data_IF_838543039312
#
_entry.id   IF_838543039312
#
_cell.length_a   1.000
_cell.length_b   1.000
_cell.length_c   1.000
_cell.angle_alpha   90.00
_cell.angle_beta   90.00
_cell.angle_gamma   90.00
#
_symmetry.space_group_name_H-M   'P 1'
#
loop_
_entity.id
_entity.type
_entity.pdbx_description
1 polymer ?
#
# COMPACT_ATOMS: atom_id res chain seq x y z
N UNK A 1 -29.81 -1.73 -3.66
CA UNK A 1 -29.03 -1.19 -3.85
C UNK A 1 -28.31 -1.01 -5.32
N UNK A 2 -28.64 0.43 -6.34
CA UNK A 2 -28.15 0.19 -7.39
C UNK A 2 -26.90 -0.07 -7.65
N UNK A 3 -26.20 -1.18 -8.43
CA UNK A 3 -25.11 -1.61 -8.41
C UNK A 3 -23.95 -0.19 -9.02
N UNK A 4 -22.90 0.18 -9.24
CA UNK A 4 -21.89 1.21 -9.60
C UNK A 4 -21.19 0.69 -11.00
N UNK A 5 -21.69 0.67 -11.78
CA UNK A 5 -21.30 0.31 -13.20
C UNK A 5 -19.95 0.85 -13.82
N UNK A 6 -19.12 -0.18 -13.98
CA UNK A 6 -17.87 0.21 -13.99
C UNK A 6 -17.72 -0.05 -15.57
N UNK A 7 -16.81 0.54 -16.52
CA UNK A 7 -16.00 0.77 -17.76
C UNK A 7 -14.74 0.52 -17.24
N UNK A 8 -13.76 -0.12 -18.20
CA UNK A 8 -12.49 -0.40 -18.51
C UNK A 8 -11.70 0.32 -19.92
N UNK A 9 -10.71 0.80 -19.89
CA UNK A 9 -10.00 1.08 -21.01
C UNK A 9 -8.70 0.30 -21.04
N UNK A 10 -8.49 -0.72 -22.10
CA UNK A 10 -7.48 -1.47 -21.97
C UNK A 10 -7.22 -1.67 -23.50
N UNK A 11 -5.49 -1.70 -23.64
CA UNK A 11 -4.95 -1.69 -25.18
C UNK A 11 -5.24 -3.29 -25.53
N UNK A 12 -5.12 -4.22 -24.79
CA UNK A 12 -5.53 -5.74 -25.07
C UNK A 12 -6.39 -6.76 -23.68
N UNK A 13 -6.68 -6.98 -24.11
CA UNK A 13 -7.17 -8.41 -23.06
C UNK A 13 -6.10 -9.31 -22.42
N UNK A 14 -4.86 -8.79 -22.27
CA UNK A 14 -3.93 -9.61 -21.93
C UNK A 14 -3.12 -8.69 -21.05
N UNK A 15 -3.24 -8.35 -19.57
CA UNK A 15 -2.77 -7.46 -18.78
C UNK A 15 -2.36 -7.89 -17.71
N UNK A 16 -1.53 -6.76 -17.14
CA UNK A 16 -0.86 -6.81 -15.81
C UNK A 16 -1.08 -7.45 -14.60
N UNK A 17 -0.80 -8.41 -13.63
CA UNK A 17 -1.62 -9.16 -12.29
C UNK A 17 -2.33 -7.91 -11.45
N UNK A 18 -1.92 -7.13 -11.36
CA UNK A 18 -2.49 -5.62 -10.72
C UNK A 18 -3.96 -5.59 -11.43
N UNK A 19 -4.21 -5.52 -12.37
CA UNK A 19 -5.46 -4.83 -13.39
C UNK A 19 -6.45 -5.75 -13.07
N UNK A 20 -5.77 -7.48 -13.55
CA UNK A 20 -6.44 -8.70 -13.24
C UNK A 20 -7.40 -8.81 -11.19
N UNK A 21 -6.23 -8.36 -10.64
CA UNK A 21 -6.32 -8.03 -9.12
C UNK A 21 -8.14 -7.46 -9.24
N UNK A 22 -8.16 -6.29 -10.02
CA UNK A 22 -8.78 -4.99 -10.09
C UNK A 22 -10.17 -5.35 -10.09
N UNK A 23 -9.70 -6.10 -11.68
CA UNK A 23 -11.33 -6.93 -12.50
C UNK A 23 -11.76 -8.08 -11.32
N UNK A 24 -10.84 -8.93 -10.68
CA UNK A 24 -11.43 -10.44 -9.85
C UNK A 24 -11.92 -9.39 -8.55
N UNK A 25 -11.43 -8.25 -7.98
CA UNK A 25 -12.15 -7.66 -7.49
C UNK A 25 -13.44 -7.02 -7.81
N UNK A 26 -13.96 -6.10 -8.70
CA UNK A 26 -15.37 -5.89 -9.07
C UNK A 26 -16.15 -7.24 -9.61
N UNK A 27 -15.31 -7.79 -9.90
CA UNK A 27 -16.03 -9.41 -10.09
C UNK A 27 -16.76 -10.22 -8.94
N UNK A 28 -15.97 -9.50 -7.80
CA UNK A 28 -16.87 -10.60 -6.86
C UNK A 28 -17.20 -9.45 -5.63
N UNK A 29 -17.23 -8.06 -5.93
CA UNK A 29 -18.28 -7.48 -5.50
C UNK A 29 -19.76 -7.34 -5.84
N UNK A 30 -20.50 -7.79 -5.20
CA UNK A 30 -22.14 -7.30 -5.29
C UNK A 30 -22.26 -6.06 -5.43
N UNK A 31 -21.48 -5.47 -4.87
CA UNK A 31 -22.21 -3.83 -5.47
C UNK A 31 -21.43 -2.97 -6.71
N UNK A 32 -21.13 -4.14 -7.37
CA UNK A 32 -20.10 -3.30 -8.86
C UNK A 32 -20.71 -4.41 -9.54
N UNK A 33 -21.05 -3.83 -11.27
CA UNK A 33 -20.94 -4.18 -11.93
C UNK A 33 -19.75 -3.93 -13.39
N UNK A 34 -18.97 -5.16 -13.68
CA UNK A 34 -18.36 -4.31 -15.05
C UNK A 34 -19.39 -4.23 -16.36
N UNK A 35 -19.87 -3.29 -16.67
CA UNK A 35 -20.89 -3.18 -17.86
C UNK A 35 -19.74 -2.80 -19.22
N UNK A 36 -18.33 -2.21 -19.51
CA UNK A 36 -18.04 -2.08 -20.95
C UNK A 36 -16.38 -2.00 -20.49
N UNK A 37 -15.90 -3.01 -21.98
CA UNK A 37 -14.33 -2.82 -22.24
C UNK A 37 -14.57 -2.06 -23.25
N UNK A 38 -13.87 -1.23 -23.35
CA UNK A 38 -13.11 -0.15 -24.49
C UNK A 38 -12.02 -0.85 -24.97
N UNK A 39 -11.45 -1.31 -26.04
CA UNK A 39 -10.16 -1.81 -26.58
C UNK A 39 -9.78 -0.92 -27.23
N UNK A 40 -8.38 -0.44 -27.19
CA UNK A 40 -7.52 0.10 -27.65
C UNK A 40 -7.61 -0.62 -29.17
N UNK A 41 -7.95 -0.31 -30.44
CA UNK A 41 -7.76 -0.97 -32.33
C UNK A 41 -6.91 -0.29 -32.94
N UNK A 42 -6.01 0.57 -32.10
CA UNK A 42 -4.65 0.92 -32.70
C UNK A 42 -3.75 0.05 -32.93
N UNK A 43 -3.56 0.11 -34.42
CA UNK A 43 -2.54 -1.35 -34.86
C UNK A 43 -1.08 -0.87 -33.71
N UNK A 44 -0.56 -1.90 -33.42
CA UNK A 44 0.90 -1.71 -32.89
C UNK A 44 1.84 -1.09 -33.89
N UNK A 45 2.76 -0.02 -33.46
CA UNK A 45 3.68 0.64 -34.79
C UNK A 45 4.62 -1.04 -34.87
N UNK A 46 5.04 -1.45 -35.55
CA UNK A 46 6.05 -2.71 -36.27
C UNK A 46 7.37 -1.86 -35.38
N UNK A 47 7.73 -2.58 -34.58
CA UNK A 47 9.55 -2.29 -34.22
C UNK A 47 10.12 -3.12 -34.63
N UNK A 48 11.00 -2.47 -35.87
CA UNK A 48 11.83 -2.93 -36.67
C UNK A 48 13.02 -3.76 -35.62
N UNK A 49 13.59 -5.13 -35.85
CA UNK A 49 14.50 -6.31 -35.19
C UNK A 49 15.41 -5.16 -34.91
N UNK A 50 16.10 -5.33 -33.91
CA UNK A 50 17.31 -4.15 -33.86
C UNK A 50 18.68 -5.70 -33.20
N UNK A 51 19.98 -4.62 -34.05
CA UNK A 51 21.13 -5.67 -33.80
C UNK A 51 21.83 -5.72 -32.24
N UNK A 52 22.41 -6.33 -31.64
CA UNK A 52 22.65 -6.27 -30.47
C UNK A 52 23.77 -5.15 -29.97
N UNK A 53 24.09 -5.02 -31.31
CA UNK A 53 24.91 -3.24 -31.33
C UNK A 53 24.64 -2.53 -31.57
N UNK A 54 23.21 -2.12 -31.49
CA UNK A 54 22.39 -0.70 -31.49
C UNK A 54 21.92 -0.75 -30.21
N UNK A 55 21.39 -1.80 -29.68
CA UNK A 55 20.87 -2.24 -28.36
C UNK A 55 21.94 -1.70 -27.11
N UNK A 56 23.34 -2.24 -27.42
CA UNK A 56 24.38 -1.60 -26.16
C UNK A 56 24.73 -0.09 -26.41
N UNK A 57 24.58 0.52 -27.76
CA UNK A 57 24.48 1.75 -28.09
C UNK A 57 23.33 2.67 -27.56
N UNK A 58 22.53 1.94 -26.80
CA UNK A 58 21.63 3.12 -26.47
C UNK A 58 21.43 3.24 -25.14
N UNK A 59 21.75 4.49 -24.68
CA UNK A 59 22.04 4.85 -23.49
C UNK A 59 21.54 4.17 -21.93
N UNK A 60 20.38 3.31 -22.34
CA UNK A 60 19.78 2.42 -21.05
C UNK A 60 20.29 1.09 -21.26
N UNK A 61 21.44 0.28 -22.06
CA UNK A 61 21.51 -0.89 -21.78
C UNK A 61 21.72 -1.11 -20.65
N UNK A 62 22.21 -0.74 -19.95
CA UNK A 62 22.78 -0.88 -18.36
C UNK A 62 21.42 -1.39 -17.78
N UNK A 63 20.38 0.19 -17.33
CA UNK A 63 19.32 -0.33 -16.80
C UNK A 63 18.74 -2.00 -17.22
N UNK A 64 18.36 -2.17 -18.19
CA UNK A 64 17.74 -3.31 -18.91
C UNK A 64 18.37 -4.98 -18.79
N UNK A 65 19.78 -4.73 -18.63
CA UNK A 65 20.35 -5.58 -17.93
C UNK A 65 20.47 -5.90 -16.31
N UNK A 66 20.45 -4.69 -15.73
CA UNK A 66 20.25 -4.60 -14.34
C UNK A 66 18.73 -5.32 -14.04
N UNK A 67 17.67 -4.98 -14.19
CA UNK A 67 16.37 -5.19 -14.21
C UNK A 67 15.87 -6.51 -14.70
N UNK A 68 16.89 -7.36 -15.38
CA UNK A 68 17.21 -8.99 -15.94
C UNK A 68 17.92 -9.54 -14.70
N UNK A 69 18.67 -8.84 -13.86
CA UNK A 69 19.46 -9.90 -12.73
C UNK A 69 18.89 -9.26 -11.38
N UNK A 70 17.67 -8.20 -11.36
CA UNK A 70 17.00 -7.95 -10.67
C UNK A 70 15.73 -9.52 -10.55
N UNK A 71 14.85 -9.28 -11.33
CA UNK A 71 14.12 -10.12 -11.96
C UNK A 71 14.54 -11.67 -10.86
N UNK A 72 15.82 -12.06 -11.07
CA UNK A 72 16.67 -13.27 -10.32
C UNK A 72 16.40 -13.43 -9.50
N UNK A 73 16.89 -12.31 -8.45
CA UNK A 73 16.65 -12.97 -7.43
C UNK A 73 15.83 -12.64 -6.54
N UNK A 74 14.42 -11.92 -7.51
CA UNK A 74 13.36 -12.41 -6.72
C UNK A 74 12.30 -12.58 -7.81
N UNK A 75 12.20 -14.38 -7.90
CA UNK A 75 11.82 -14.82 -9.29
C UNK A 75 10.22 -15.24 -8.64
N UNK A 76 10.04 -15.21 -7.64
CA UNK A 76 8.37 -15.35 -7.40
C UNK A 76 8.15 -13.82 -7.75
N UNK A 77 8.53 -12.77 -6.85
CA UNK A 77 7.69 -11.57 -7.60
C UNK A 77 7.68 -11.27 -8.87
N UNK A 78 9.00 -11.79 -9.53
CA UNK A 78 8.47 -11.94 -11.11
C UNK A 78 7.75 -12.69 -11.45
N UNK A 79 7.78 -13.27 -11.42
CA UNK A 79 6.48 -13.99 -11.81
C UNK A 79 4.92 -13.86 -12.00
N UNK A 80 4.90 -12.78 -10.63
CA UNK A 80 3.43 -12.00 -10.81
C UNK A 80 3.23 -10.89 -11.86
N UNK A 81 4.51 -10.75 -12.12
CA UNK A 81 4.49 -9.58 -13.84
C UNK A 81 4.11 -10.54 -15.03
N UNK A 82 4.03 -12.12 -15.15
CA UNK A 82 3.56 -12.40 -16.03
C UNK A 82 2.16 -11.86 -16.49
N UNK A 83 2.04 -11.91 -17.78
CA UNK A 83 0.77 -11.07 -18.68
C UNK A 83 -0.15 -11.87 -17.95
N UNK A 84 -1.47 -11.53 -17.71
CA UNK A 84 -2.64 -12.65 -17.47
C UNK A 84 -3.85 -12.38 -18.71
N UNK A 85 -4.48 -13.52 -18.97
CA UNK A 85 -5.42 -13.30 -19.64
C UNK A 85 -6.84 -13.12 -18.78
N UNK A 86 -7.59 -11.81 -19.26
CA UNK A 86 -8.80 -11.60 -18.50
C UNK A 86 -9.97 -11.97 -19.13
N UNK A 87 -9.89 -12.21 -20.87
CA UNK A 87 -11.02 -12.19 -22.04
C UNK A 87 -11.85 -13.65 -21.42
N UNK A 88 -11.55 -14.74 -20.76
CA UNK A 88 -12.27 -15.58 -20.88
C UNK A 88 -13.19 -15.60 -19.33
N UNK A 89 -12.97 -14.63 -18.58
CA UNK A 89 -13.69 -13.86 -16.93
C UNK A 89 -14.66 -12.86 -17.75
N UNK A 90 -14.17 -11.99 -19.00
CA UNK A 90 -15.00 -11.15 -19.07
C UNK A 90 -16.28 -11.56 -20.64
N UNK A 91 -16.19 -12.75 -20.98
CA UNK A 91 -16.88 -13.30 -22.02
C UNK A 91 -18.21 -12.37 -22.34
N UNK A 92 -19.50 -11.72 -21.78
CA UNK A 92 -20.49 -11.15 -21.37
C UNK A 92 -20.06 -10.16 -21.50
N UNK A 93 -19.27 -9.67 -21.09
CA UNK A 93 -19.29 -7.91 -20.66
C UNK A 93 -19.19 -6.94 -22.44
N UNK A 94 -20.27 -6.04 -22.53
CA UNK A 94 -19.74 -5.48 -23.97
C UNK A 94 -18.59 -4.97 -24.42
N UNK A 95 -17.79 -5.00 -25.31
CA UNK A 95 -16.61 -4.67 -25.99
C UNK A 95 -16.65 -3.51 -27.16
N UNK A 96 -16.54 -2.89 -27.35
CA UNK A 96 -16.11 -1.38 -27.93
C UNK A 96 -15.02 -1.35 -28.50
N UNK A 97 -14.11 -1.60 -29.62
CA UNK A 97 -13.10 -1.66 -30.16
C UNK A 97 -12.91 -0.29 -30.80
N UNK A 98 -12.58 0.88 -30.16
CA UNK A 98 -11.94 2.24 -30.76
C UNK A 98 -10.15 2.40 -31.40
N UNK A 99 -10.24 3.04 -32.82
CA UNK A 99 -9.07 3.31 -33.08
C UNK A 99 -8.63 4.85 -32.96
N UNK A 100 -8.16 5.32 -31.55
CA UNK A 100 -8.27 6.84 -31.26
C UNK A 100 -7.16 7.64 -32.28
N UNK A 101 -7.48 9.03 -32.28
CA UNK A 101 -6.78 10.09 -32.95
C UNK A 101 -5.75 10.32 -32.10
N UNK A 102 -4.83 9.53 -32.93
CA UNK A 102 -2.82 10.00 -32.19
C UNK A 102 -2.47 11.23 -32.61
N UNK A 103 -2.08 12.13 -31.74
CA UNK A 103 -1.24 13.49 -31.69
C UNK A 103 -0.70 13.20 -30.57
N UNK A 104 0.83 13.41 -31.42
CA UNK A 104 1.75 13.41 -30.16
C UNK A 104 1.97 11.78 -29.53
N UNK A 105 1.44 12.11 -27.71
CA UNK A 105 1.56 11.11 -26.85
C UNK A 105 -0.15 11.34 -26.18
N UNK A 106 -0.76 11.90 -27.14
CA UNK A 106 -2.02 11.92 -27.00
C UNK A 106 -3.53 11.38 -27.70
N UNK A 107 -4.14 10.63 -27.16
CA UNK A 107 -5.37 9.84 -27.52
C UNK A 107 -6.26 10.72 -27.79
N UNK A 108 -7.26 11.28 -28.65
CA UNK A 108 -8.70 11.86 -28.79
C UNK A 108 -9.37 10.84 -29.45
N UNK A 109 -10.65 10.85 -28.78
CA UNK A 109 -11.78 9.54 -28.76
C UNK A 109 -12.95 10.16 -30.23
N UNK A 110 -13.39 9.20 -31.20
CA UNK A 110 -14.27 10.22 -32.12
C UNK A 110 -15.53 10.47 -31.55
N UNK A 111 -16.19 10.86 -32.02
CA UNK A 111 -17.81 11.95 -31.22
C UNK A 111 -18.60 10.26 -31.76
N UNK A 112 -18.81 9.69 -32.46
CA UNK A 112 -19.73 8.26 -32.33
C UNK A 112 -19.01 7.70 -31.26
N UNK A 113 -17.62 7.18 -30.99
CA UNK A 113 -17.19 6.42 -29.95
C UNK A 113 -17.30 7.21 -28.67
N UNK A 114 -17.63 8.12 -28.69
CA UNK A 114 -17.84 9.00 -27.36
C UNK A 114 -19.01 8.98 -27.04
N UNK A 115 -20.01 8.79 -27.67
CA UNK A 115 -21.53 8.58 -27.91
C UNK A 115 -22.54 6.91 -27.42
N UNK A 116 -21.20 6.36 -28.51
CA UNK A 116 -21.62 4.85 -27.64
C UNK A 116 -20.97 4.51 -26.54
N UNK A 117 -20.16 4.75 -26.01
CA UNK A 117 -19.77 4.72 -24.63
C UNK A 117 -20.18 5.62 -23.64
N UNK A 118 -21.14 6.72 -23.72
CA UNK A 118 -22.13 7.33 -22.74
C UNK A 118 -23.40 6.63 -22.70
N UNK A 119 -23.63 5.68 -23.91
CA UNK A 119 -24.82 4.89 -23.58
C UNK A 119 -25.20 3.93 -22.79
N UNK A 120 -23.65 3.92 -22.24
CA UNK A 120 -23.72 2.53 -21.23
C UNK A 120 -24.29 3.03 -19.92
N UNK A 121 -23.98 4.18 -19.74
CA UNK A 121 -24.09 4.94 -18.44
C UNK A 121 -23.36 4.78 -17.20
N UNK A 122 -21.87 4.78 -17.55
CA UNK A 122 -20.86 4.53 -16.54
C UNK A 122 -20.87 5.36 -15.27
N UNK A 123 -20.69 4.17 -14.38
CA UNK A 123 -20.60 5.31 -12.84
C UNK A 123 -18.83 5.68 -13.00
N UNK A 124 -18.27 4.95 -13.21
CA UNK A 124 -16.94 5.16 -13.28
C UNK A 124 -16.13 4.66 -14.45
N UNK A 125 -15.20 5.31 -14.79
CA UNK A 125 -14.00 4.53 -15.79
C UNK A 125 -12.50 4.51 -15.67
N UNK A 126 -11.69 3.06 -15.92
CA UNK A 126 -10.56 2.91 -15.53
C UNK A 126 -9.56 2.84 -16.38
N UNK A 127 -8.65 3.85 -16.44
CA UNK A 127 -7.56 3.79 -17.65
C UNK A 127 -6.28 2.67 -17.46
N UNK A 128 -6.51 1.70 -18.11
CA UNK A 128 -5.55 0.66 -18.01
C UNK A 128 -4.77 0.82 -19.21
N UNK A 129 -4.89 1.20 -20.02
CA UNK A 129 -4.31 1.28 -21.47
C UNK A 129 -4.46 2.53 -21.88
N UNK A 130 -4.46 2.87 -23.85
CA UNK A 130 -4.29 4.21 -24.22
C UNK A 130 -2.67 4.75 -23.45
N UNK A 131 -2.59 6.19 -24.64
CA UNK A 131 -1.55 6.95 -24.38
C UNK A 131 -2.59 7.81 -23.27
N UNK A 132 -1.86 9.56 -23.17
CA UNK A 132 -2.68 10.29 -22.50
C UNK A 132 -3.75 10.67 -23.50
N UNK A 133 -4.98 10.34 -22.61
CA UNK A 133 -6.80 10.63 -23.00
C UNK A 133 -7.09 11.83 -22.71
N UNK A 134 -7.81 12.73 -23.85
CA UNK A 134 -7.90 13.93 -23.74
C UNK A 134 -9.23 14.17 -24.49
N UNK A 135 -10.28 14.85 -23.79
CA UNK A 135 -11.69 15.90 -24.25
C UNK A 135 -12.60 15.30 -23.90
N UNK A 136 -13.39 14.97 -24.34
CA UNK A 136 -15.28 14.57 -24.20
C UNK A 136 -14.92 13.04 -23.53
N UNK A 137 -14.06 12.10 -23.74
CA UNK A 137 -14.06 11.07 -23.24
C UNK A 137 -13.83 10.72 -21.91
N UNK A 138 -13.19 11.98 -21.28
CA UNK A 138 -13.10 12.16 -19.68
C UNK A 138 -14.69 12.56 -18.59
N UNK A 139 -15.17 12.44 -19.46
CA UNK A 139 -16.83 13.11 -19.09
C UNK A 139 -18.13 11.90 -19.42
N UNK A 140 -17.42 10.83 -20.05
CA UNK A 140 -18.40 9.71 -20.51
C UNK A 140 -18.53 9.00 -19.20
N UNK A 141 -17.82 9.02 -17.72
CA UNK A 141 -18.60 8.45 -16.50
C UNK A 141 -18.97 9.54 -15.79
N UNK A 142 -19.99 9.11 -14.65
CA UNK A 142 -20.70 10.03 -13.62
C UNK A 142 -19.64 10.25 -12.58
N UNK A 143 -18.87 9.70 -12.13
CA UNK A 143 -17.71 9.79 -11.41
C UNK A 143 -16.19 9.77 -11.87
N UNK A 144 -16.32 9.98 -13.45
CA UNK A 144 -15.25 10.40 -14.30
C UNK A 144 -14.45 9.38 -14.48
N UNK A 145 -13.47 9.51 -15.26
CA UNK A 145 -12.44 8.14 -15.61
C UNK A 145 -11.28 8.50 -14.49
N UNK A 146 -10.63 6.96 -14.08
CA UNK A 146 -9.78 7.02 -13.23
C UNK A 146 -8.42 6.67 -13.59
N UNK A 147 -7.31 7.18 -13.08
CA UNK A 147 -6.47 6.65 -13.88
C UNK A 147 -4.97 6.61 -12.45
N UNK A 148 -4.58 5.43 -12.87
CA UNK A 148 -3.22 5.78 -11.96
C UNK A 148 -1.96 6.12 -12.28
N UNK A 149 -1.05 6.53 -11.10
CA UNK A 149 -0.16 7.21 -11.40
C UNK A 149 0.69 6.61 -10.44
N UNK A 150 2.24 5.49 -10.94
CA UNK A 150 2.61 4.64 -9.73
C UNK A 150 4.07 5.54 -9.77
N UNK A 151 3.75 6.76 -8.73
CA UNK A 151 4.49 7.58 -8.37
C UNK A 151 4.22 8.16 -7.14
N UNK A 152 4.61 8.92 -6.24
CA UNK A 152 3.61 10.17 -5.73
C UNK A 152 3.89 11.17 -6.91
N UNK A 153 2.96 11.48 -7.07
CA UNK A 153 2.49 12.69 -8.06
C UNK A 153 3.11 13.94 -7.80
N UNK A 154 3.36 14.41 -6.12
CA UNK A 154 4.21 15.65 -6.16
C UNK A 154 5.53 15.76 -6.44
N UNK A 155 6.13 14.41 -6.12
CA UNK A 155 7.89 14.04 -6.29
C UNK A 155 8.30 13.29 -7.43
N UNK A 156 7.28 12.60 -8.10
CA UNK A 156 7.60 11.48 -9.42
C UNK A 156 7.03 11.19 -10.36
N UNK A 157 7.09 12.28 -11.16
CA UNK A 157 6.45 11.84 -12.80
C UNK A 157 7.12 11.50 -13.80
N UNK A 158 6.51 10.93 -14.64
CA UNK A 158 6.97 9.35 -16.08
C UNK A 158 7.10 8.73 -15.64
N UNK A 159 8.25 7.67 -16.06
CA UNK A 159 8.87 6.58 -15.23
C UNK A 159 10.24 6.30 -15.30
N UNK A 160 10.65 5.13 -14.20
CA UNK A 160 9.97 4.06 -14.37
C UNK A 160 9.58 3.58 -12.85
N UNK A 161 8.60 3.20 -12.52
CA UNK A 161 8.26 3.26 -11.22
C UNK A 161 8.67 2.19 -10.49
N UNK A 162 9.35 2.80 -9.54
CA UNK A 162 10.23 2.43 -8.09
C UNK A 162 11.79 2.22 -7.79
N UNK A 163 11.95 3.12 -9.58
CA UNK A 163 13.46 2.82 -9.80
C UNK A 163 14.20 4.27 -8.95
N UNK A 164 13.43 5.23 -9.89
CA UNK A 164 13.98 6.99 -9.23
C UNK A 164 13.75 6.97 -7.52
N UNK A 165 13.16 6.32 -7.05
CA UNK A 165 12.65 6.49 -5.48
C UNK A 165 14.21 6.13 -4.89
N UNK A 166 15.15 4.73 -5.11
CA UNK A 166 15.53 4.30 -5.13
C UNK A 166 17.05 5.01 -5.54
N UNK A 167 17.10 5.23 -6.66
CA UNK A 167 18.40 5.99 -7.14
C UNK A 167 18.65 7.60 -5.86
N UNK A 168 17.27 8.36 -5.80
CA UNK A 168 17.71 9.22 -4.71
C UNK A 168 17.56 8.88 -3.33
N UNK A 169 17.84 7.85 -3.37
CA UNK A 169 17.31 7.31 -2.01
C UNK A 169 16.07 7.98 -0.80
N UNK A 170 15.38 8.10 -1.71
CA UNK A 170 13.82 8.46 -1.09
C UNK A 170 13.31 6.92 -0.07
N UNK A 171 13.05 7.39 0.95
CA UNK A 171 12.98 6.55 2.03
C UNK A 171 11.62 5.66 1.74
N UNK A 172 10.27 6.66 1.16
CA UNK A 172 9.62 6.03 0.74
C UNK A 172 9.09 5.90 -0.61
N UNK A 173 7.97 5.02 -1.03
CA UNK A 173 7.83 4.85 -2.89
C UNK A 173 5.89 5.09 -2.61
N UNK A 174 5.22 5.83 -3.45
CA UNK A 174 4.29 6.31 -3.63
C UNK A 174 3.11 5.91 -4.63
N UNK A 175 2.15 5.64 -4.36
CA UNK A 175 1.14 5.44 -5.61
C UNK A 175 0.21 6.22 -5.73
N UNK A 176 -0.45 7.13 -6.49
CA UNK A 176 -1.38 8.46 -6.65
C UNK A 176 -2.71 7.51 -6.95
N UNK A 177 -3.98 7.06 -6.92
CA UNK A 177 -5.03 7.12 -7.87
C UNK A 177 -5.99 8.61 -8.29
N UNK A 178 -6.32 8.98 -9.18
CA UNK A 178 -6.46 10.27 -9.34
C UNK A 178 -7.62 10.10 -10.76
N UNK A 179 -8.61 10.62 -10.43
CA UNK A 179 -9.81 11.39 -11.46
C UNK A 179 -9.19 12.66 -12.62
N UNK A 180 -9.27 11.81 -14.20
CA UNK A 180 -8.06 12.57 -14.57
C UNK A 180 -9.20 14.09 -15.14
N UNK A 181 -8.71 14.32 -15.77
CA UNK A 181 -9.02 16.23 -16.35
C UNK A 181 -8.35 16.62 -17.82
N UNK A 182 -8.97 17.15 -18.36
CA UNK A 182 -8.06 17.56 -19.65
C UNK A 182 -6.47 18.53 -19.36
N UNK A 183 -6.73 18.79 -18.26
CA UNK A 183 -5.59 19.57 -17.92
C UNK A 183 -4.60 18.21 -17.44
N UNK A 184 -3.04 18.59 -18.40
CA UNK A 184 -1.83 17.71 -17.42
C UNK A 184 -2.08 18.05 -16.06
N UNK A 185 -2.13 17.36 -15.32
CA UNK A 185 -1.76 17.16 -13.85
C UNK A 185 -3.09 18.48 -13.29
N UNK A 186 -3.67 18.78 -13.72
CA UNK A 186 -4.99 19.15 -13.00
C UNK A 186 -6.06 17.83 -12.55
N UNK A 187 -5.60 16.35 -11.99
CA UNK A 187 -6.45 15.67 -11.83
C UNK A 187 -6.77 15.94 -10.52
N UNK A 188 -8.38 15.38 -10.10
CA UNK A 188 -8.37 15.14 -8.93
C UNK A 188 -7.67 13.47 -7.66
N UNK A 189 -6.93 13.83 -7.17
CA UNK A 189 -6.35 12.50 -6.10
C UNK A 189 -7.42 12.34 -5.41
N UNK A 190 -7.45 11.03 -5.93
CA UNK A 190 -9.17 10.27 -4.96
C UNK A 190 -7.79 9.40 -3.74
N UNK A 191 -7.08 9.52 -3.37
CA UNK A 191 -5.99 9.00 -2.64
C UNK A 191 -4.54 8.65 -2.71
N UNK A 192 -3.77 8.92 -1.66
CA UNK A 192 -2.34 8.08 -1.86
C UNK A 192 -1.99 6.91 -1.25
N UNK A 193 -1.04 6.35 -1.47
CA UNK A 193 -0.49 5.12 -0.45
C UNK A 193 0.86 5.26 -0.52
N UNK A 194 1.74 5.23 0.36
CA UNK A 194 3.04 5.27 0.86
C UNK A 194 3.55 3.33 1.43
N UNK A 195 4.98 3.12 0.64
CA UNK A 195 5.70 2.03 1.18
C UNK A 195 6.90 2.20 1.33
N UNK A 196 7.90 1.66 2.47
CA UNK A 196 9.02 1.93 2.47
C UNK A 196 9.33 1.42 1.37
N UNK A 197 10.45 2.23 0.54
CA UNK A 197 11.58 1.80 -0.34
C UNK A 197 12.48 0.77 0.32
N UNK A 198 12.52 0.11 -0.93
CA UNK A 198 13.34 -1.09 -0.66
C UNK A 198 14.75 -0.51 -1.56
N UNK A 199 15.89 -0.52 -0.73
CA UNK A 199 17.11 0.26 -0.63
C UNK A 199 17.86 -0.12 -1.93
N UNK A 200 17.90 -1.46 -2.44
CA UNK A 200 18.22 -2.06 -3.40
C UNK A 200 17.85 -2.49 -4.27
N UNK A 201 16.32 -2.90 -4.91
CA UNK A 201 15.32 -3.38 -5.81
C UNK A 201 14.76 -3.02 -6.27
N UNK A 202 14.56 -2.29 -7.03
CA UNK A 202 13.64 -1.55 -7.92
C UNK A 202 12.32 -2.66 -8.24
N UNK A 203 12.53 -3.63 -8.34
CA UNK A 203 11.47 -4.60 -8.76
C UNK A 203 10.58 -4.97 -7.44
N UNK A 204 11.04 -5.04 -6.53
CA UNK A 204 10.04 -5.09 -4.99
C UNK A 204 9.37 -3.90 -4.90
N UNK A 205 9.92 -1.97 -5.18
CA UNK A 205 9.37 -1.46 -5.25
C UNK A 205 8.15 -1.46 -6.03
N UNK A 206 8.39 -1.67 -7.13
CA UNK A 206 7.46 -1.66 -8.50
C UNK A 206 6.26 -2.71 -8.35
N UNK A 207 6.69 -3.93 -7.25
CA UNK A 207 4.97 -4.62 -7.17
C UNK A 207 4.34 -4.30 -5.80
N UNK A 208 5.31 -3.63 -4.94
CA UNK A 208 4.82 -2.88 -3.76
C UNK A 208 4.19 -1.84 -4.54
N UNK A 209 4.19 -1.03 -4.88
CA UNK A 209 3.51 0.01 -6.00
C UNK A 209 2.23 -0.67 -6.31
N UNK A 210 2.49 -1.45 -7.33
CA UNK A 210 1.03 -1.85 -8.29
C UNK A 210 0.15 -2.97 -6.98
N UNK A 211 0.60 -3.49 -5.98
CA UNK A 211 -0.47 -4.15 -5.05
C UNK A 211 -0.76 -3.08 -4.48
N UNK A 212 -0.39 -2.16 -3.99
CA UNK A 212 -0.59 -1.40 -2.69
C UNK A 212 -1.78 0.11 -4.12
N UNK A 213 -1.57 -0.29 -4.96
CA UNK A 213 -2.65 0.61 -5.94
C UNK A 213 -4.04 -0.14 -6.16
N UNK A 214 -3.88 -1.48 -5.81
CA UNK A 214 -5.18 -2.66 -5.95
C UNK A 214 -5.87 -2.11 -4.68
N UNK A 215 -5.13 -2.04 -3.75
CA UNK A 215 -5.88 -1.75 -2.12
C UNK A 215 -6.79 0.03 -2.50
N UNK A 216 -6.18 1.09 -2.82
CA UNK A 216 -6.36 2.29 -3.10
C UNK A 216 -7.56 2.38 -3.49
N UNK A 217 -8.07 1.06 -4.68
CA UNK A 217 -9.04 1.54 -5.25
C UNK A 217 -9.86 0.71 -4.58
N UNK A 218 -9.86 -0.41 -4.13
CA UNK A 218 -10.90 -0.86 -3.15
C UNK A 218 -11.44 0.05 -1.80
N UNK A 219 -10.53 1.24 -1.24
CA UNK A 219 -10.78 1.75 -0.16
C UNK A 219 -12.19 2.97 -1.02
N UNK A 220 -11.14 3.29 -2.38
CA UNK A 220 -12.03 4.39 -2.94
C UNK A 220 -13.24 3.88 -3.28
N UNK A 221 -13.35 3.08 -3.79
CA UNK A 221 -14.70 1.98 -3.85
C UNK A 221 -15.60 2.09 -2.54
N UNK A 222 -15.12 1.34 -1.52
CA UNK A 222 -15.73 1.65 -0.28
C UNK A 222 -16.03 2.72 0.47
N UNK A 223 -15.01 3.90 -0.05
CA UNK A 223 -15.84 5.15 0.32
C UNK A 223 -17.28 5.98 -0.30
N UNK A 224 -16.91 5.66 -1.80
CA UNK A 224 -18.29 6.14 -2.38
C UNK A 224 -19.49 5.03 -2.39
N UNK A 225 -18.85 3.48 -1.77
CA UNK A 225 -20.28 2.68 -1.80
C UNK A 225 -20.82 3.18 -0.89
N UNK A 226 -20.36 3.89 0.22
CA UNK A 226 -20.66 3.97 1.70
C UNK A 226 -21.50 5.27 2.05
N UNK A 227 -21.42 6.04 1.09
CA UNK A 227 -21.63 7.50 0.91
C UNK A 227 -22.37 8.14 0.11
N UNK A 228 -22.37 7.13 -0.76
CA UNK A 228 -23.51 7.47 -2.43
C UNK A 228 -23.39 8.90 -2.69
N UNK A 229 -22.49 9.37 -2.63
CA UNK A 229 -22.42 11.16 -3.15
C UNK A 229 -23.17 11.50 -4.26
N UNK A 230 -23.96 12.26 -4.54
CA UNK A 230 -23.68 13.00 -5.95
C UNK A 230 -22.35 13.31 -6.84
N UNK A 231 -22.17 13.28 -7.72
CA UNK A 231 -21.06 14.06 -8.78
C UNK A 231 -20.78 15.40 -7.65
N UNK A 232 -21.77 16.28 -7.84
CA UNK A 232 -21.30 17.86 -7.18
C UNK A 232 -20.55 17.69 -5.93
N UNK A 233 -21.43 16.30 -4.93
CA UNK A 233 -20.73 16.39 -3.58
C UNK A 233 -19.47 15.91 -4.09
N UNK A 234 -19.17 14.51 -4.23
CA UNK A 234 -18.03 13.77 -4.80
C UNK A 234 -16.92 14.72 -5.05
N UNK A 235 -16.71 15.48 -6.06
CA UNK A 235 -16.18 16.65 -6.44
C UNK A 235 -15.96 17.92 -5.47
N UNK A 236 -16.98 18.21 -4.82
CA UNK A 236 -16.28 19.07 -3.72
C UNK A 236 -15.46 18.67 -2.43
N UNK A 237 -15.06 17.19 -2.53
CA UNK A 237 -14.36 16.72 -1.17
C UNK A 237 -12.69 16.95 -1.66
N UNK A 238 -13.00 17.33 -3.10
CA UNK A 238 -11.36 17.27 -3.10
C UNK A 238 -11.26 18.50 -3.55
N UNK A 239 -10.24 19.02 -1.81
CA UNK A 239 -9.85 20.72 -2.17
C UNK A 239 -8.52 21.43 -2.80
N UNK A 240 -7.72 19.91 -3.01
CA UNK A 240 -6.45 20.37 -3.87
C UNK A 240 -6.29 19.48 -5.05
N UNK A 241 -6.37 20.70 -6.19
CA UNK A 241 -5.90 20.38 -7.65
C UNK A 241 -4.42 20.06 -7.21
N UNK A 242 -3.41 18.68 -7.92
CA UNK A 242 -2.28 18.47 -7.57
C UNK A 242 -1.57 19.63 -7.72
N UNK A 243 -0.35 20.47 -6.98
CA UNK A 243 -0.26 21.58 -7.00
C UNK A 243 1.19 21.34 -7.79
N UNK A 244 1.88 22.60 -8.61
CA UNK A 244 2.55 22.95 -10.11
C UNK A 244 3.90 21.86 -9.42
N UNK A 245 3.90 21.04 -10.57
CA UNK A 245 5.55 20.43 -10.47
C UNK A 245 6.99 20.68 -10.75
N UNK A 246 7.62 21.00 -10.26
CA UNK A 246 8.52 21.20 -10.07
C UNK A 246 10.02 20.68 -10.53
N UNK A 247 10.05 19.67 -10.22
CA UNK A 247 10.32 18.11 -10.32
C UNK A 247 10.63 17.95 -12.31
N UNK A 248 11.83 17.03 -12.25
CA UNK A 248 12.17 16.63 -14.26
C UNK A 248 10.81 15.80 -14.09
N UNK A 249 10.65 15.41 -15.46
CA UNK A 249 9.90 14.32 -15.67
C UNK A 249 10.89 13.12 -16.10
N UNK A 250 10.69 12.40 -15.03
CA UNK A 250 11.41 10.88 -15.09
C UNK A 250 11.23 10.37 -16.23
N UNK A 251 12.56 9.33 -16.79
CA UNK A 251 12.15 8.31 -17.98
C UNK A 251 12.98 6.92 -17.77
N UNK A 252 13.06 6.34 -18.34
CA UNK A 252 14.34 4.65 -17.91
C UNK A 252 15.62 5.94 -18.03
N UNK A 253 16.01 4.91 -16.82
CA UNK A 253 17.82 5.97 -16.84
C UNK A 253 18.86 5.66 -17.47
N UNK A 254 19.74 6.40 -18.15
CA UNK A 254 20.78 6.21 -18.60
C UNK A 254 22.44 5.38 -18.07
N UNK A 255 23.12 5.21 -19.08
CA UNK A 255 23.95 3.98 -18.48
C UNK A 255 24.62 4.88 -17.46
N UNK A 256 25.21 6.34 -17.50
CA UNK A 256 25.68 7.17 -16.30
C UNK A 256 25.09 6.99 -15.52
N UNK A 257 23.90 7.31 -15.39
CA UNK A 257 23.02 7.28 -14.02
C UNK A 257 22.94 5.66 -13.53
N UNK A 258 23.12 4.92 -14.23
CA UNK A 258 22.89 3.44 -13.36
C UNK A 258 24.43 3.33 -13.19
N UNK A 259 25.45 3.75 -13.56
CA UNK A 259 26.77 3.49 -12.87
C UNK A 259 26.92 3.96 -11.27
N UNK A 260 26.36 5.52 -11.40
CA UNK A 260 26.52 5.91 -10.31
C UNK A 260 25.35 5.27 -9.18
N UNK A 261 23.93 4.57 -9.60
CA UNK A 261 22.93 3.75 -8.84
C UNK A 261 23.77 2.32 -8.48
N UNK A 262 24.76 1.84 -9.60
CA UNK A 262 25.12 0.49 -9.46
C UNK A 262 26.34 0.79 -8.40
N UNK A 263 26.75 1.86 -8.15
CA UNK A 263 28.12 2.20 -7.58
C UNK A 263 27.59 2.47 -5.91
N UNK A 264 26.57 2.95 -5.73
CA UNK A 264 25.70 3.49 -4.22
C UNK A 264 24.90 2.03 -3.75
N UNK A 265 24.52 1.50 -4.72
CA UNK A 265 23.83 0.29 -4.47
C UNK A 265 24.94 -0.87 -3.71
N UNK A 266 25.97 -0.98 -4.41
CA UNK A 266 27.45 -1.64 -3.94
C UNK A 266 27.74 -1.11 -2.44
N UNK A 267 28.19 0.17 -2.93
CA UNK A 267 28.25 0.29 -1.41
C UNK A 267 27.27 0.13 0.42
N UNK A 268 25.83 0.76 -0.58
CA UNK A 268 24.92 0.38 0.76
C UNK A 268 24.85 -1.20 1.04
N UNK A 269 25.03 -2.22 0.10
CA UNK A 269 24.82 -3.93 0.56
C UNK A 269 26.21 -3.72 1.28
N UNK A 270 27.34 -3.05 0.95
CA UNK A 270 29.16 -3.47 1.48
C UNK A 270 28.67 -2.92 3.65
N UNK A 271 28.15 -1.49 3.17
CA UNK A 271 27.70 -0.96 4.41
C UNK A 271 26.81 -1.74 5.28
N UNK A 272 26.17 -2.45 4.93
CA UNK A 272 24.93 -2.94 5.74
C UNK A 272 25.78 -4.17 6.36
N UNK A 273 26.73 -5.18 5.69
CA UNK A 273 27.91 -5.81 6.04
C UNK A 273 28.20 -5.44 7.72
N UNK A 274 28.43 -4.12 8.02
CA UNK A 274 29.26 -3.66 9.02
C UNK A 274 28.63 -2.52 9.85
N UNK A 275 26.89 -2.49 9.32
CA UNK A 275 26.26 -1.52 10.43
C UNK A 275 25.37 -2.42 11.60
N UNK A 276 25.17 -3.76 11.00
CA UNK A 276 24.67 -5.11 11.94
C UNK A 276 25.90 -5.38 12.75
N UNK A 277 26.76 -5.22 12.82
CA UNK A 277 27.91 -5.49 13.71
C UNK A 277 28.56 -4.04 13.93
N UNK A 278 27.19 -3.44 15.68
CA UNK A 278 27.57 -2.99 16.26
C UNK A 278 27.04 -1.92 16.64
N UNK A 279 25.79 -1.25 16.10
CA UNK A 279 24.53 -0.75 16.49
C UNK A 279 23.18 -1.29 16.86
N UNK A 280 22.52 -1.40 18.60
CA UNK A 280 21.90 -2.03 18.65
C UNK A 280 20.70 -1.46 18.57
N UNK A 281 19.61 -1.71 17.58
CA UNK A 281 18.07 -0.95 17.35
C UNK A 281 17.52 -1.38 18.74
N UNK A 282 17.40 -0.19 19.16
CA UNK A 282 16.48 -0.10 20.24
C UNK A 282 15.10 0.69 19.97
N UNK A 283 13.98 0.18 20.19
CA UNK A 283 12.45 0.46 19.74
C UNK A 283 12.27 1.53 20.96
N UNK A 284 11.40 2.11 21.03
CA UNK A 284 10.30 2.92 22.01
C UNK A 284 9.17 3.31 21.39
N UNK A 285 8.35 3.38 22.62
CA UNK A 285 6.84 3.94 22.46
C UNK A 285 6.87 5.54 22.26
N UNK A 286 6.01 5.97 21.30
CA UNK A 286 5.93 6.92 21.63
C UNK A 286 4.46 7.41 21.68
N UNK A 287 3.75 8.99 22.29
CA UNK A 287 2.69 8.97 23.02
C UNK A 287 2.60 10.23 22.50
N UNK A 288 1.21 10.71 21.18
CA UNK A 288 0.63 11.50 20.62
C UNK A 288 -1.03 11.72 21.42
N UNK A 289 -1.36 12.94 22.41
CA UNK A 289 -2.44 13.05 22.43
C UNK A 289 -3.20 13.83 21.48
N UNK A 290 -3.41 13.62 20.42
CA UNK A 290 -4.05 14.29 19.31
C UNK A 290 -5.08 12.76 18.53
N UNK A 291 -5.88 13.19 18.46
CA UNK A 291 -6.59 12.33 16.36
C UNK A 291 -5.43 12.34 15.77
N UNK A 292 -5.63 10.85 14.97
CA UNK A 292 -5.21 10.20 14.01
C UNK A 292 -4.77 11.24 12.63
N UNK A 293 -5.99 11.85 12.38
CA UNK A 293 -6.37 12.65 11.54
C UNK A 293 -5.17 14.08 11.57
N UNK A 294 -5.31 14.70 12.98
CA UNK A 294 -4.18 15.87 12.95
C UNK A 294 -2.76 15.46 13.14
N UNK A 295 -2.73 14.33 12.77
CA UNK A 295 -1.15 13.56 12.99
C UNK A 295 -0.55 14.46 11.97
N UNK A 296 0.83 15.13 12.15
CA UNK A 296 1.72 15.56 11.42
C UNK A 296 2.87 15.59 12.28
N UNK A 297 4.09 15.86 11.13
CA UNK A 297 5.91 15.58 10.97
C UNK A 297 6.15 16.12 12.48
N UNK A 298 5.36 17.81 13.05
CA UNK A 298 5.76 18.47 13.78
C UNK A 298 5.18 17.54 15.14
N UNK A 299 3.77 17.38 14.84
CA UNK A 299 3.22 16.28 16.27
C UNK A 299 4.13 15.21 16.79
N UNK A 300 4.64 14.39 15.50
CA UNK A 300 5.35 13.06 15.84
C UNK A 300 6.73 13.53 16.37
N UNK A 301 7.52 14.78 15.83
CA UNK A 301 8.84 14.65 16.78
C UNK A 301 7.98 15.47 17.87
N UNK A 302 7.22 15.97 18.65
CA UNK A 302 7.07 16.47 19.98
C UNK A 302 5.75 15.44 20.86
N UNK A 303 6.38 13.72 19.83
CA UNK A 303 6.03 12.78 21.04
C UNK A 303 6.40 12.76 22.11
N UNK A 304 5.62 12.34 23.39
CA UNK A 304 6.24 12.05 24.46
C UNK A 304 6.78 10.66 24.27
N UNK A 305 8.10 10.24 24.51
CA UNK A 305 8.46 9.17 23.82
C UNK A 305 9.14 8.19 25.27
N UNK A 306 8.65 7.28 25.52
CA UNK A 306 8.95 6.10 26.81
C UNK A 306 9.96 5.79 26.12
N UNK A 307 11.61 6.29 27.04
CA UNK A 307 12.68 5.80 26.83
C UNK A 307 12.99 4.43 27.92
N UNK A 308 13.36 3.37 27.16
CA UNK A 308 13.51 2.04 28.05
C UNK A 308 14.99 2.37 28.66
N UNK A 309 15.33 1.47 29.20
CA UNK A 309 16.81 1.16 29.38
C UNK A 309 17.84 1.01 28.73
N UNK A 310 19.17 1.37 28.37
CA UNK A 310 20.07 0.61 27.37
C UNK A 310 19.94 -0.72 27.05
N UNK A 311 19.79 -1.29 27.91
CA UNK A 311 19.70 -3.16 27.26
C UNK A 311 18.69 -3.54 27.05
N UNK A 312 17.70 -2.91 26.54
CA UNK A 312 16.97 -3.36 25.90
C UNK A 312 15.81 -2.39 24.94
N UNK A 313 14.82 -3.32 24.23
CA UNK A 313 13.79 -2.30 23.43
C UNK A 313 12.17 -2.56 23.95
N UNK A 314 11.51 -1.35 23.75
CA UNK A 314 9.90 -1.75 24.09
C UNK A 314 9.40 -1.39 22.74
N UNK A 315 8.01 -2.19 22.33
CA UNK A 315 7.12 -2.60 20.96
C UNK A 315 6.23 -2.93 21.08
N UNK A 316 5.31 -2.93 20.16
CA UNK A 316 3.69 -3.20 20.42
C UNK A 316 3.38 -2.41 21.23
N UNK A 317 2.85 -1.41 21.13
CA UNK A 317 1.98 -0.69 22.15
C UNK A 317 0.30 -1.03 22.06
N UNK A 318 -0.21 -1.85 23.11
CA UNK A 318 -1.57 -1.90 23.12
C UNK A 318 -1.92 -0.66 24.30
N UNK A 319 -2.81 -0.11 24.12
CA UNK A 319 -3.53 1.03 25.15
C UNK A 319 -4.49 0.28 25.79
N UNK A 320 -5.00 0.45 27.36
CA UNK A 320 -6.04 -0.26 28.05
C UNK A 320 -6.14 1.38 28.99
N UNK A 321 -7.37 1.98 28.76
CA UNK A 321 -7.70 2.79 29.38
C UNK A 321 -8.70 2.38 30.44
N UNK A 322 -8.42 2.62 31.93
CA UNK A 322 -9.03 1.93 33.04
C UNK A 322 -9.17 2.93 34.10
N UNK A 323 -10.18 3.18 35.32
CA UNK A 323 -10.14 4.36 36.40
C UNK A 323 -10.15 5.68 35.91
N UNK A 324 -9.61 5.93 34.83
CA UNK A 324 -9.94 7.26 34.34
C UNK A 324 -7.97 7.68 34.36
N UNK A 325 -7.34 6.81 33.96
CA UNK A 325 -6.08 6.31 33.72
C UNK A 325 -5.78 5.55 32.56
N UNK A 326 -3.98 5.88 31.59
CA UNK A 326 -4.07 4.77 30.50
C UNK A 326 -2.62 4.10 31.21
N UNK A 327 -2.82 2.98 30.62
CA UNK A 327 -1.95 1.73 30.95
C UNK A 327 -1.92 1.69 29.26
N UNK A 328 -0.04 1.87 29.07
CA UNK A 328 0.24 0.63 27.84
C UNK A 328 1.22 -0.50 27.97
N UNK A 329 0.55 -1.52 27.88
CA UNK A 329 1.22 -2.62 27.46
C UNK A 329 2.37 -2.94 25.97
N UNK A 330 3.20 -3.48 26.73
CA UNK A 330 4.40 -3.04 25.80
C UNK A 330 4.68 -4.80 25.97
N UNK A 331 5.50 -5.12 24.21
CA UNK A 331 6.88 -6.01 24.40
C UNK A 331 8.36 -6.10 24.96
N UNK A 332 8.24 -6.25 26.22
CA UNK A 332 9.32 -5.61 26.62
C UNK A 332 10.85 -6.77 26.23
N UNK A 333 11.69 -6.23 25.35
CA UNK A 333 12.71 -7.15 25.12
C UNK A 333 14.32 -6.68 25.81
N UNK A 334 14.50 -8.23 26.21
CA UNK A 334 15.84 -7.57 27.09
C UNK A 334 16.82 -8.02 25.89
N UNK A 335 18.10 -7.47 26.00
CA UNK A 335 18.88 -7.69 24.75
C UNK A 335 19.74 -8.89 25.16
N UNK A 336 19.84 -8.81 26.91
CA UNK A 336 20.62 -10.33 27.02
C UNK A 336 20.09 -11.75 26.69
N UNK A 337 18.87 -11.45 27.06
CA UNK A 337 18.35 -13.01 26.98
C UNK A 337 17.73 -13.16 25.34
N UNK A 338 17.33 -12.24 24.88
CA UNK A 338 16.48 -12.41 23.26
C UNK A 338 15.38 -12.45 23.12
N UNK A 339 14.52 -12.50 24.10
CA UNK A 339 13.41 -13.17 24.20
C UNK A 339 12.68 -12.03 25.65
N UNK A 340 11.13 -11.81 24.58
CA UNK A 340 10.24 -10.56 24.64
C UNK A 340 9.36 -10.99 26.01
N UNK A 341 8.83 -9.81 26.74
CA UNK A 341 7.63 -10.74 27.69
C UNK A 341 6.81 -9.29 27.85
N UNK A 342 5.87 -9.42 28.12
CA UNK A 342 4.44 -8.55 28.10
C UNK A 342 5.14 -7.56 29.54
N UNK A 343 5.32 -6.33 29.44
CA UNK A 343 5.59 -4.88 30.06
C UNK A 343 4.31 -4.66 30.45
N UNK A 344 4.20 -3.32 31.28
CA UNK A 344 3.00 -2.34 31.44
C UNK A 344 3.48 -0.72 31.83
N UNK A 345 3.54 0.11 31.29
CA UNK A 345 3.60 1.74 32.03
C UNK A 345 2.19 2.32 31.82
N UNK A 346 2.09 2.79 33.55
CA UNK A 346 0.99 3.48 33.50
C UNK A 346 1.56 5.38 33.28
N UNK A 347 0.39 5.70 32.77
CA UNK A 347 0.78 7.37 32.38
C UNK A 347 0.63 8.34 33.53
N UNK A 348 1.19 9.16 34.06
CA UNK A 348 0.60 10.16 34.73
C UNK A 348 -0.83 11.16 34.08
N UNK A 349 -1.54 12.48 34.72
CA UNK A 349 -1.94 12.64 34.14
C UNK A 349 -1.47 13.77 33.11
N UNK A 350 -0.24 13.97 32.98
CA UNK A 350 0.77 14.96 32.40
C UNK A 350 1.29 13.91 31.12
N UNK A 351 0.96 12.87 30.72
CA UNK A 351 1.63 11.89 30.36
C UNK A 351 3.53 11.43 30.39
N UNK A 352 3.46 11.64 31.63
CA UNK A 352 4.82 11.62 31.96
C UNK A 352 4.83 10.09 32.40
N UNK A 353 5.96 8.81 32.05
CA UNK A 353 5.87 7.75 31.80
C UNK A 353 6.26 7.25 33.14
N UNK A 354 5.38 6.48 34.12
CA UNK A 354 6.02 5.60 35.12
C UNK A 354 7.18 4.95 34.65
N UNK A 355 7.57 4.13 35.93
CA UNK A 355 8.26 2.80 35.57
C UNK A 355 7.87 1.43 34.47
N UNK A 356 8.85 1.25 33.30
CA UNK A 356 7.92 0.12 33.17
C UNK A 356 8.26 -1.22 34.09
N UNK A 357 6.60 -2.05 33.91
CA UNK A 357 6.96 -2.66 34.88
C UNK A 357 6.35 -4.03 34.09
N UNK A 358 7.02 -5.23 34.47
CA UNK A 358 6.72 -6.63 33.98
C UNK A 358 5.07 -7.28 34.10
N UNK A 359 4.14 -7.31 33.59
CA UNK A 359 2.94 -7.98 33.47
C UNK A 359 3.04 -9.24 33.37
N UNK A 360 3.38 -10.05 32.43
CA UNK A 360 3.35 -11.08 31.85
C UNK A 360 4.68 -12.05 31.69
N UNK A 361 5.06 -13.07 32.27
CA UNK A 361 6.19 -13.65 31.71
C UNK A 361 5.96 -15.48 31.38
N UNK A 362 6.79 -16.02 30.63
CA UNK A 362 7.00 -17.41 30.21
C UNK A 362 8.16 -17.47 30.16
N UNK A 363 8.33 -19.11 29.94
CA UNK A 363 9.63 -19.90 29.42
C UNK A 363 9.70 -19.40 27.54
N UNK A 364 8.87 -18.93 27.60
CA UNK A 364 9.04 -18.62 25.82
C UNK A 364 8.90 -16.93 25.64
N UNK A 365 8.95 -17.06 23.81
CA UNK A 365 9.22 -15.04 24.13
C UNK A 365 7.37 -14.48 23.83
N UNK A 366 7.26 -13.58 24.09
CA UNK A 366 5.62 -12.56 24.30
C UNK A 366 6.06 -11.61 23.60
N UNK A 367 5.21 -11.61 22.74
CA UNK A 367 5.12 -10.13 21.94
C UNK A 367 3.56 -9.77 21.62
N UNK A 368 3.82 -8.69 21.14
CA UNK A 368 2.09 -8.19 20.52
C UNK A 368 0.93 -8.03 21.94
N UNK A 369 0.87 -7.71 23.07
CA UNK A 369 0.02 -7.62 23.62
C UNK A 369 -1.01 -7.47 23.58
N UNK A 370 -2.24 -7.73 22.58
CA UNK A 370 -3.40 -7.54 22.43
C UNK A 370 -4.26 -7.78 23.37
N UNK A 371 -4.60 -6.84 24.05
CA UNK A 371 -5.40 -6.66 25.12
C UNK A 371 -6.82 -6.07 25.20
N UNK A 372 -8.15 -6.58 25.70
CA UNK A 372 -9.13 -6.07 25.08
C UNK A 372 -10.03 -6.10 26.13
N UNK A 373 -11.25 -5.22 26.55
CA UNK A 373 -12.46 -5.81 27.43
C UNK A 373 -13.41 -6.47 27.28
N UNK A 374 -14.14 -8.28 27.32
CA UNK A 374 -15.40 -8.76 27.29
C UNK A 374 -16.09 -8.81 28.04
N UNK A 375 -17.30 -8.43 28.44
CA UNK A 375 -18.24 -9.14 29.34
C UNK A 375 -17.68 -8.40 30.63
N UNK A 376 -16.86 -7.04 30.43
CA UNK A 376 -16.83 -6.58 32.14
C UNK A 376 -15.39 -6.93 32.52
N UNK A 377 -14.71 -7.97 31.96
CA UNK A 377 -13.81 -8.81 32.14
C UNK A 377 -12.32 -8.40 30.94
N UNK A 378 -11.25 -8.08 31.59
CA UNK A 378 -10.11 -7.91 30.61
C UNK A 378 -9.33 -8.71 30.55
N UNK A 379 -8.87 -9.26 29.09
CA UNK A 379 -8.21 -10.32 28.43
C UNK A 379 -6.99 -9.60 27.71
N UNK A 380 -6.20 -10.72 27.35
CA UNK A 380 -5.40 -10.47 26.41
C UNK A 380 -4.80 -11.63 25.71
N UNK A 381 -4.43 -11.56 24.43
CA UNK A 381 -3.64 -12.52 23.67
C UNK A 381 -2.60 -11.96 23.19
N UNK A 382 -1.40 -12.38 23.76
CA UNK A 382 -0.10 -11.84 23.23
C UNK A 382 0.26 -12.79 22.10
N UNK A 383 1.21 -12.18 20.97
CA UNK A 383 1.50 -12.97 20.31
C UNK A 383 2.30 -14.14 21.03
N UNK A 384 2.65 -15.37 20.88
CA UNK A 384 3.45 -16.88 21.56
C UNK A 384 3.73 -18.30 20.53
N UNK A 385 4.11 -17.55 19.36
CA UNK A 385 4.61 -18.64 18.16
C UNK A 385 5.44 -19.76 18.65
N UNK A 386 6.26 -19.25 19.88
CA UNK A 386 7.15 -20.36 20.27
C UNK A 386 6.25 -21.24 20.87
N UNK A 387 5.13 -21.19 22.04
CA UNK A 387 4.35 -21.90 22.39
C UNK A 387 3.68 -22.82 21.98
N UNK A 388 3.59 -23.11 20.15
CA UNK A 388 2.69 -23.51 18.97
C UNK A 388 1.45 -23.52 19.56
N UNK A 389 0.56 -22.46 20.20
CA UNK A 389 -0.70 -22.43 20.73
C UNK A 389 -0.82 -20.69 20.73
N UNK A 390 -2.35 -20.60 20.43
CA UNK A 390 -2.84 -19.08 21.08
C UNK A 390 -3.45 -19.40 22.16
N UNK A 391 -3.14 -18.62 23.02
CA UNK A 391 -4.24 -18.82 23.86
C UNK A 391 -4.76 -17.40 24.46
N UNK A 392 -5.41 -17.25 25.46
CA UNK A 392 -6.12 -16.36 25.96
C UNK A 392 -6.23 -16.32 27.70
N UNK A 393 -5.49 -14.83 27.72
CA UNK A 393 -5.50 -14.74 29.04
C UNK A 393 -6.33 -14.04 29.73
N UNK A 394 -6.70 -14.19 31.02
CA UNK A 394 -7.58 -13.24 31.64
C UNK A 394 -7.12 -12.48 32.80
N UNK A 395 -7.34 -11.10 33.07
CA UNK A 395 -6.38 -10.32 33.98
C UNK A 395 -7.00 -10.53 35.45
N UNK A 396 -6.42 -11.07 36.10
CA UNK A 396 -6.83 -11.67 37.54
C UNK A 396 -6.82 -10.40 38.53
N UNK A 397 -5.71 -9.61 38.28
CA UNK A 397 -5.76 -8.55 39.05
C UNK A 397 -5.05 -7.76 38.01
N UNK A 398 -5.65 -6.52 37.89
CA UNK A 398 -4.88 -5.40 37.49
C UNK A 398 -3.87 -4.50 37.70
N UNK A 399 -3.03 -4.59 36.72
CA UNK A 399 -2.48 -4.44 35.96
C UNK A 399 -1.48 -5.07 35.44
N UNK A 400 -0.65 -6.55 36.46
CA UNK A 400 -0.24 -7.32 36.21
C UNK A 400 -0.28 -8.40 36.77
N UNK A 401 -1.10 -9.13 36.94
CA UNK A 401 -1.37 -10.29 37.14
C UNK A 401 -2.84 -10.89 36.26
N UNK A 402 -1.81 -11.88 35.09
CA UNK A 402 -2.39 -12.12 34.61
C UNK A 402 -2.86 -13.81 34.46
N UNK A 403 -3.72 -14.38 34.04
CA UNK A 403 -3.72 -16.09 34.47
C UNK A 403 -3.92 -16.72 32.71
N UNK A 404 -3.63 -17.76 32.83
CA UNK A 404 -4.16 -18.60 31.22
C UNK A 404 -5.86 -18.93 31.43
N UNK A 405 -6.52 -18.23 30.67
CA UNK A 405 -7.94 -18.86 30.65
C UNK A 405 -7.88 -19.66 30.37
N UNK A 406 -8.31 -19.51 28.47
CA UNK A 406 -8.39 -20.87 27.62
C UNK A 406 -7.13 -20.70 26.32
N UNK A 407 -6.60 -21.82 25.48
CA UNK A 407 -6.11 -22.19 24.40
C UNK A 407 -7.20 -22.08 23.43
N UNK A 408 -7.11 -20.89 22.69
CA UNK A 408 -7.77 -20.77 21.60
C UNK A 408 -7.41 -21.91 20.21
N UNK A 409 -5.97 -22.02 20.03
CA UNK A 409 -5.57 -22.69 18.64
C UNK A 409 -4.66 -23.59 19.68
N UNK A 410 -4.59 -24.65 19.43
CA UNK A 410 -3.49 -25.40 20.09
C UNK A 410 -2.73 -26.23 18.67
N UNK A 411 -1.21 -26.46 18.66
CA UNK A 411 -0.51 -26.69 17.30
C UNK A 411 -0.90 -26.11 16.07
N UNK A 412 -0.46 -24.48 16.54
CA UNK A 412 -0.59 -23.67 15.87
C UNK A 412 0.56 -22.09 16.01
N UNK A 413 1.03 -22.04 15.75
CA UNK A 413 2.39 -21.44 15.73
C UNK A 413 1.39 -19.51 15.32
N UNK A 414 0.22 -19.33 15.84
CA UNK A 414 0.00 -18.02 15.31
C UNK A 414 0.98 -16.74 15.81
N UNK A 415 1.07 -15.71 14.67
CA UNK A 415 2.29 -14.05 14.94
C UNK A 415 0.57 -13.18 15.09
N UNK A 416 1.17 -12.32 15.81
CA UNK A 416 0.50 -11.00 16.01
C UNK A 416 -1.51 -10.99 16.63
N UNK A 417 -1.37 -12.20 16.96
CA UNK A 417 -3.23 -11.99 16.93
C UNK A 417 -3.98 -11.25 17.47
N UNK A 418 -5.24 -11.06 17.05
CA UNK A 418 -6.19 -10.10 16.96
C UNK A 418 -7.36 -10.70 16.92
N UNK A 419 -8.28 -10.76 18.38
CA UNK A 419 -9.80 -10.67 18.65
C UNK A 419 -10.10 -9.72 18.18
N UNK A 420 -11.43 -9.83 17.38
CA UNK A 420 -12.52 -8.72 17.01
C UNK A 420 -14.12 -9.15 17.17
N UNK A 421 -14.99 -8.60 17.67
CA UNK A 421 -15.79 -8.69 17.79
C UNK A 421 -16.84 -7.97 16.97
N UNK A 422 -17.55 -8.45 15.94
CA UNK A 422 -17.95 -7.84 14.80
C UNK A 422 -19.49 -8.39 14.10
N UNK A 423 -20.53 -8.20 14.14
CA UNK A 423 -22.13 -8.88 13.74
C UNK A 423 -22.31 -9.90 14.15
N UNK A 424 -22.29 -10.02 15.87
CA UNK A 424 -22.40 -10.84 17.04
C UNK A 424 -21.15 -12.12 16.11
N UNK A 425 -20.28 -12.20 16.28
CA UNK A 425 -19.35 -13.02 15.64
C UNK A 425 -17.78 -12.42 16.34
N UNK A 426 -16.93 -13.55 16.95
CA UNK A 426 -15.72 -13.46 17.31
C UNK A 426 -14.57 -14.00 16.25
N UNK A 427 -14.08 -12.76 16.01
CA UNK A 427 -13.20 -13.90 14.90
C UNK A 427 -11.74 -13.06 15.48
N UNK A 428 -10.46 -14.35 14.92
CA UNK A 428 -9.65 -14.36 15.55
C UNK A 428 -8.41 -14.55 13.99
N UNK A 429 -7.76 -13.26 13.98
CA UNK A 429 -6.29 -12.96 13.07
C UNK A 429 -5.94 -13.53 13.34
N UNK A 430 -4.62 -13.71 12.72
CA UNK A 430 -3.40 -14.32 13.14
C UNK A 430 -2.24 -14.75 12.13
#
# INVERSE_FOLDING_TARGET
MRKLKIGILVDSLTVAFWIDEIISFILADDRLELSLIVENGAEPRPRKPRSLLSRIRENNFLYYRFNRLDAKRDAAGNARFLPKDIAPALASVPRIKVTPIAKKFTDRFRKEDVAEIRDHDLDIMLRFGFRIIRGAILETARYGVWSYHHGDNSEYRGGEPGFWEVYEGNPVSGVTLQVLTDSLDGGYVLGKTFRRTHDTSPLLNRLNLFTSGVLLFVHAIDRLTRATPTPEQFFATFLEKSGPYEKRIYKAPTNGEMLLFLSRTIRRMVAARFTFSGERFQWSVGVVSKPVAELSTETLRDAHWIQPETDRFIADPCLVRRDGRDYIFVEDFPFETRRGHISVVALGSDHESMSIRPALRQDYHLSFPHAFEHEGELYMVPEQAESNRVVLYRCAKFPDQWVEDRVLLDDFAGIDSVILFHDERCWLFT
#
